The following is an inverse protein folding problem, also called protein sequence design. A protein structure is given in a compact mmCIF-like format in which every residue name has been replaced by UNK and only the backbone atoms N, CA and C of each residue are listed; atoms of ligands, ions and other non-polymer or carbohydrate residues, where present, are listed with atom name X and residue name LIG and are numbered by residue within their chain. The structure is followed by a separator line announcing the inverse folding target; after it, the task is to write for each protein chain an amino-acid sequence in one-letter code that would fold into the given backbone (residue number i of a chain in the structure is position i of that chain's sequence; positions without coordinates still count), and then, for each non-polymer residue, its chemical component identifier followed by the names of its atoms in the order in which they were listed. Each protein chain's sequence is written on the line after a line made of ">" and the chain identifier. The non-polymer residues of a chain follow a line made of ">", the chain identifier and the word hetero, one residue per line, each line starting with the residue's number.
data_IF_822049121633
#
_entry.id   IF_822049121633
#
_cell.length_a   1.000
_cell.length_b   1.000
_cell.length_c   1.000
_cell.angle_alpha   90.00
_cell.angle_beta   90.00
_cell.angle_gamma   90.00
#
_symmetry.space_group_name_H-M   'P 1'
#
loop_
_entity.id
_entity.type
_entity.pdbx_description
1 polymer ?
#
# COMPACT_ATOMS: atom_id res chain seq x y z
N UNK A 1 -26.65 2.35 -6.38
CA UNK A 1 -25.87 1.52 -5.91
C UNK A 1 -24.33 1.80 -6.94
N UNK A 2 -23.09 1.65 -6.36
CA UNK A 2 -22.05 1.99 -7.21
C UNK A 2 -22.11 1.39 -8.78
N UNK A 3 -22.33 1.35 -10.12
CA UNK A 3 -22.35 0.98 -11.06
C UNK A 3 -20.65 0.70 -11.30
N UNK A 4 -19.72 -0.18 -10.60
CA UNK A 4 -18.60 -0.62 -11.35
C UNK A 4 -18.45 -1.50 -11.88
N UNK A 5 -18.54 -1.95 -13.06
CA UNK A 5 -18.96 -3.33 -14.02
C UNK A 5 -17.65 -3.90 -13.66
N UNK A 6 -18.27 -5.18 -13.36
CA UNK A 6 -17.25 -6.35 -12.58
C UNK A 6 -15.68 -6.25 -13.03
N UNK A 7 -14.72 -5.66 -11.87
CA UNK A 7 -13.92 -4.92 -12.01
C UNK A 7 -12.86 -5.60 -10.94
N UNK A 8 -11.71 -6.20 -11.67
CA UNK A 8 -10.92 -6.84 -10.94
C UNK A 8 -10.70 -6.15 -9.67
N UNK A 9 -10.27 -6.36 -8.55
CA UNK A 9 -9.92 -5.96 -7.19
C UNK A 9 -8.91 -5.61 -7.39
N UNK A 10 -8.37 -4.50 -6.92
CA UNK A 10 -7.27 -3.63 -7.12
C UNK A 10 -6.17 -4.23 -5.57
N UNK A 11 -5.31 -4.57 -6.27
CA UNK A 11 -3.99 -5.20 -5.40
C UNK A 11 -3.25 -4.39 -4.63
N UNK A 12 -3.47 -4.09 -3.37
CA UNK A 12 -2.29 -3.50 -3.05
C UNK A 12 -1.22 -4.12 -2.20
N UNK A 13 -0.03 -3.36 -2.42
CA UNK A 13 1.45 -3.83 -1.72
C UNK A 13 1.85 -3.50 -0.62
N UNK A 14 1.99 -3.79 0.37
CA UNK A 14 2.38 -3.69 1.46
C UNK A 14 3.59 -4.37 1.81
N UNK A 15 4.32 -3.57 2.53
CA UNK A 15 5.76 -3.95 3.08
C UNK A 15 5.94 -4.67 4.55
N UNK A 16 4.43 -3.90 5.10
CA UNK A 16 4.33 -4.59 6.74
C UNK A 16 3.38 -6.09 6.69
N UNK A 17 3.89 -7.02 6.74
CA UNK A 17 3.45 -8.40 7.24
C UNK A 17 2.03 -8.18 8.43
N UNK A 18 2.80 -7.31 9.26
CA UNK A 18 1.54 -6.95 10.39
C UNK A 18 0.63 -6.19 9.93
N UNK A 19 0.66 -5.21 9.71
CA UNK A 19 -0.01 -4.63 8.73
C UNK A 19 -1.29 -4.82 8.20
N UNK A 20 -0.87 -5.83 7.24
CA UNK A 20 -1.80 -6.66 6.22
C UNK A 20 -2.40 -7.67 6.93
N UNK A 21 -1.82 -8.59 8.31
CA UNK A 21 -2.72 -9.25 8.84
C UNK A 21 -3.56 -8.65 9.90
N UNK A 22 -3.89 -7.11 10.96
CA UNK A 22 -4.24 -6.53 11.55
C UNK A 22 -5.54 -5.84 10.28
N UNK A 23 -4.87 -5.54 9.32
CA UNK A 23 -6.28 -5.17 8.11
C UNK A 23 -7.22 -6.55 7.96
N UNK A 24 -6.95 -7.43 7.71
CA UNK A 24 -7.58 -9.01 7.32
C UNK A 24 -7.79 -9.38 8.73
N UNK A 25 -8.04 -8.71 9.84
CA UNK A 25 -8.19 -9.59 11.15
C UNK A 25 -9.59 -9.05 11.46
N UNK A 26 -10.68 -8.91 11.06
CA UNK A 26 -12.19 -8.45 11.77
C UNK A 26 -12.20 -8.60 12.91
N UNK A 27 -11.85 -9.12 14.07
CA UNK A 27 -11.82 -9.13 15.13
C UNK A 27 -10.95 -8.03 15.75
N UNK A 28 -9.75 -7.34 15.41
CA UNK A 28 -9.13 -6.15 15.88
C UNK A 28 -9.39 -4.73 15.90
N UNK A 29 -9.35 -3.90 16.70
CA UNK A 29 -10.06 -3.51 17.04
C UNK A 29 -8.95 -2.50 18.02
N UNK A 30 -8.55 -1.40 17.52
CA UNK A 30 -7.45 -0.69 17.51
C UNK A 30 -7.83 0.30 18.63
N UNK A 31 -6.80 0.71 19.58
CA UNK A 31 -7.41 1.65 20.75
C UNK A 31 -6.43 3.19 20.51
N UNK A 32 -5.86 3.38 19.31
CA UNK A 32 -5.40 4.35 18.78
C UNK A 32 -6.18 4.99 17.81
N UNK A 33 -6.70 6.31 17.93
CA UNK A 33 -7.68 7.21 17.20
C UNK A 33 -7.22 6.83 15.63
N UNK A 34 -6.06 6.92 14.87
CA UNK A 34 -5.86 6.79 13.88
C UNK A 34 -5.82 5.71 12.95
N UNK A 35 -5.52 4.79 13.93
CA UNK A 35 -5.39 3.33 13.25
C UNK A 35 -6.87 2.87 13.18
N UNK A 36 -7.97 3.30 14.14
CA UNK A 36 -8.66 2.59 14.38
C UNK A 36 -10.00 3.17 13.09
N UNK A 37 -9.56 3.98 12.90
CA UNK A 37 -10.56 5.30 11.67
C UNK A 37 -10.50 4.54 10.63
N UNK A 38 -8.54 4.36 10.01
CA UNK A 38 -8.31 4.03 8.90
C UNK A 38 -8.46 2.31 8.40
N UNK A 39 -8.41 1.77 9.57
CA UNK A 39 -8.45 0.31 9.62
C UNK A 39 -10.28 0.25 9.40
N UNK A 40 -11.00 0.80 9.85
CA UNK A 40 -12.55 0.36 9.26
C UNK A 40 -12.83 0.56 7.54
N UNK A 41 -12.31 1.49 7.58
CA UNK A 41 -12.25 1.54 5.62
C UNK A 41 -11.54 0.68 4.74
N UNK A 42 -10.41 0.62 5.20
CA UNK A 42 -9.48 -0.49 4.40
C UNK A 42 -10.55 -2.11 4.96
N UNK A 43 -11.04 -2.33 5.83
CA UNK A 43 -11.53 -3.65 6.10
C UNK A 43 -12.61 -3.41 5.55
N UNK A 44 -13.68 -2.86 5.44
CA UNK A 44 -14.88 -2.69 4.71
C UNK A 44 -14.49 -2.80 3.23
N UNK A 45 -13.27 -2.33 2.49
CA UNK A 45 -12.86 -2.39 1.34
C UNK A 45 -12.21 -3.62 0.62
N UNK A 46 -11.37 -4.75 1.97
CA UNK A 46 -11.11 -5.69 1.55
C UNK A 46 -12.54 -7.31 1.54
N UNK A 47 -13.28 -6.60 2.86
CA UNK A 47 -14.78 -7.53 2.63
C UNK A 47 -15.54 -7.49 1.75
N UNK A 48 -15.33 -6.48 0.48
CA UNK A 48 -16.45 -6.03 -0.37
C UNK A 48 -16.02 -6.53 -1.42
N UNK A 49 -14.38 -7.20 -1.52
CA UNK A 49 -13.55 -7.31 -2.62
C UNK A 49 -13.18 -6.37 -3.69
N UNK A 50 -12.99 -5.01 -3.34
CA UNK A 50 -12.77 -3.86 -3.56
C UNK A 50 -11.48 -3.82 -3.69
N UNK A 51 -10.49 -4.45 -3.00
CA UNK A 51 -9.20 -4.19 -2.52
C UNK A 51 -8.22 -6.08 -2.57
N UNK A 52 -7.44 -6.07 -2.86
CA UNK A 52 -6.76 -7.36 -2.16
C UNK A 52 -5.14 -6.66 -1.69
N UNK A 53 -4.83 -6.88 -0.22
CA UNK A 53 -3.66 -6.68 0.51
C UNK A 53 -2.91 -7.63 0.27
N UNK A 54 -1.59 -7.58 -0.31
CA UNK A 54 -0.41 -8.03 -0.85
C UNK A 54 1.35 -7.96 -0.22
N UNK A 55 1.83 -9.02 0.16
CA UNK A 55 3.41 -8.61 0.62
C UNK A 55 3.74 -8.21 -0.50
N UNK A 56 4.82 -7.18 -0.23
CA UNK A 56 5.94 -7.22 -0.99
C UNK A 56 7.13 -6.47 0.34
N UNK A 57 8.39 -6.81 -0.77
CA UNK A 57 9.50 -6.37 0.14
C UNK A 57 10.08 -5.30 0.16
N UNK A 58 10.08 -4.73 0.72
CA UNK A 58 10.69 -3.49 0.77
C UNK A 58 11.94 -3.03 0.16
N UNK A 59 12.63 -3.57 -0.55
CA UNK A 59 13.60 -3.40 -1.89
C UNK A 59 12.86 -3.98 -2.84
N UNK A 60 11.69 -4.01 -2.93
CA UNK A 60 10.49 -4.11 -3.95
C UNK A 60 9.78 -3.41 -3.94
N UNK A 61 9.05 -2.57 -3.25
CA UNK A 61 8.07 -1.66 -2.71
C UNK A 61 8.95 0.02 -3.42
N UNK A 62 8.36 0.11 -4.44
CA UNK A 62 8.40 1.43 -5.35
C UNK A 62 8.13 2.59 -4.84
N UNK A 63 6.91 2.42 -3.53
CA UNK A 63 6.42 3.54 -2.75
C UNK A 63 7.33 3.94 -1.84
N UNK A 64 8.06 3.17 -0.99
CA UNK A 64 9.12 2.92 0.06
C UNK A 64 9.85 4.19 -0.12
N UNK A 65 10.37 4.38 -1.13
CA UNK A 65 11.14 5.88 -1.59
C UNK A 65 10.67 7.16 -1.28
N UNK A 66 9.30 7.14 -1.78
CA UNK A 66 8.48 8.32 -1.44
C UNK A 66 8.55 8.51 -0.11
N UNK A 67 8.74 7.73 1.14
CA UNK A 67 8.21 8.30 2.27
C UNK A 67 9.96 8.30 3.50
N UNK A 68 10.65 8.00 2.44
CA UNK A 68 12.37 8.23 3.04
C UNK A 68 12.97 9.42 2.58
N UNK A 69 13.82 10.06 3.09
CA UNK A 69 14.96 10.62 2.86
C UNK A 69 15.92 9.77 2.22
N UNK A 70 16.32 10.17 0.68
CA UNK A 70 17.10 9.12 -0.16
C UNK A 70 18.73 9.86 -0.35
N UNK A 71 19.29 8.74 -0.55
CA UNK A 71 20.13 9.59 -0.97
C UNK A 71 20.24 9.64 -2.94
N UNK A 72 21.09 10.50 -3.41
CA UNK A 72 20.86 10.52 -5.00
C UNK A 72 20.65 9.56 -5.56
N UNK A 73 22.02 8.45 -5.24
CA UNK A 73 21.81 6.95 -6.20
C UNK A 73 20.91 6.37 -6.05
N UNK A 74 20.16 6.60 -4.74
CA UNK A 74 18.90 5.87 -4.72
C UNK A 74 17.81 6.27 -5.51
N UNK A 75 17.76 7.74 -5.49
CA UNK A 75 16.60 8.21 -6.16
C UNK A 75 16.65 7.87 -7.79
N UNK A 76 17.91 7.77 -8.10
CA UNK A 76 18.01 7.67 -9.70
C UNK A 76 17.60 6.14 -9.80
N UNK A 77 18.22 5.15 -8.99
CA UNK A 77 17.73 3.82 -8.90
C UNK A 77 16.29 3.55 -9.29
N UNK A 78 15.69 4.15 -8.54
CA UNK A 78 14.35 4.35 -7.95
C UNK A 78 13.24 4.92 -9.11
N UNK A 79 13.94 6.40 -9.56
CA UNK A 79 13.28 6.69 -10.60
C UNK A 79 12.92 5.90 -12.07
N UNK A 80 14.11 5.02 -12.24
CA UNK A 80 14.06 4.40 -13.12
C UNK A 80 13.02 3.28 -13.28
N UNK A 81 12.99 2.54 -12.12
CA UNK A 81 11.89 1.58 -11.53
C UNK A 81 10.62 1.67 -11.33
N UNK A 82 10.48 3.14 -11.61
CA UNK A 82 9.28 3.91 -11.23
C UNK A 82 8.86 4.30 -12.70
N UNK A 83 9.54 3.79 -14.31
CA UNK A 83 9.44 4.03 -15.34
C UNK A 83 9.56 5.87 -15.79
N UNK A 84 10.29 7.03 -14.79
CA UNK A 84 10.78 8.25 -14.84
C UNK A 84 11.92 8.32 -15.55
N UNK A 85 12.49 8.93 -16.41
CA UNK A 85 13.56 10.06 -16.48
C UNK A 85 14.51 10.06 -15.74
N UNK A 86 15.53 10.14 -15.31
CA UNK A 86 16.42 10.03 -14.08
C UNK A 86 16.72 11.71 -14.64
N UNK A 87 16.61 12.66 -13.63
CA UNK A 87 17.21 13.80 -13.98
C UNK A 87 18.62 13.91 -14.19
N UNK A 88 19.34 14.32 -14.84
CA UNK A 88 20.92 14.61 -14.67
C UNK A 88 21.23 16.27 -14.03
N UNK A 89 21.22 15.82 -12.79
CA UNK A 89 21.14 16.92 -11.72
C UNK A 89 22.81 16.47 -11.75
#
# INVERSE_FOLDING_TARGET
>A
MPLWGSSAQISLHCNSQATIDIAKNYAYNSKRRHIRLRHGAVKELLKNGVISAEYVRSERNLADPLTKGLTRRMILGTSRAMGLKPLDL
#
